data_IF_255622773455
#
_entry.id   IF_255622773455
#
_cell.length_a   1.000
_cell.length_b   1.000
_cell.length_c   1.000
_cell.angle_alpha   90.00
_cell.angle_beta   90.00
_cell.angle_gamma   90.00
#
_symmetry.space_group_name_H-M   'P 1'
#
loop_
_entity.id
_entity.type
_entity.pdbx_description
1 polymer ?
#
# COMPACT_ATOMS: atom_id res chain seq x y z
N UNK A 1 -34.68 25.32 -8.71
CA UNK A 1 -35.23 25.18 -7.02
C UNK A 1 -33.75 25.06 -6.15
N UNK A 2 -33.27 26.25 -5.48
CA UNK A 2 -32.08 25.81 -4.60
C UNK A 2 -32.76 25.38 -3.65
N UNK A 3 -31.88 24.22 -3.21
CA UNK A 3 -31.88 23.10 -1.85
C UNK A 3 -31.73 24.09 -0.63
N UNK A 4 -32.78 23.94 0.25
CA UNK A 4 -32.58 24.83 1.60
C UNK A 4 -31.19 25.05 1.96
N UNK A 5 -30.26 24.25 1.58
CA UNK A 5 -28.60 24.36 2.23
C UNK A 5 -27.88 23.87 1.07
N UNK A 6 -27.12 24.33 0.32
CA UNK A 6 -25.95 24.22 -0.52
C UNK A 6 -24.60 24.47 0.19
N UNK A 7 -23.53 23.90 0.70
CA UNK A 7 -22.39 24.27 1.21
C UNK A 7 -21.57 24.27 -0.18
N UNK A 8 -21.65 24.07 -1.05
CA UNK A 8 -20.82 24.08 -1.91
C UNK A 8 -20.84 25.14 -2.91
N UNK A 9 -19.48 26.01 -3.60
CA UNK A 9 -19.30 27.04 -4.03
C UNK A 9 -20.30 27.00 -6.03
N UNK A 10 -20.77 25.91 -6.13
CA UNK A 10 -20.91 25.53 -7.75
C UNK A 10 -22.47 24.93 -7.61
N UNK A 11 -23.51 25.33 -8.17
CA UNK A 11 -24.41 24.80 -8.76
C UNK A 11 -24.66 23.77 -9.42
N UNK A 12 -23.58 23.07 -10.09
CA UNK A 12 -23.76 22.27 -11.47
C UNK A 12 -24.14 21.03 -10.56
N UNK A 13 -25.39 20.64 -11.15
CA UNK A 13 -25.62 18.88 -10.30
C UNK A 13 -24.74 18.04 -10.71
N UNK A 14 -23.99 18.05 -12.43
CA UNK A 14 -22.82 16.94 -12.46
C UNK A 14 -21.24 17.21 -11.74
N UNK A 15 -21.48 18.46 -11.29
CA UNK A 15 -20.04 18.41 -10.71
C UNK A 15 -19.97 17.72 -9.35
N UNK A 16 -19.48 16.73 -8.87
CA UNK A 16 -18.86 15.99 -8.09
C UNK A 16 -17.25 16.15 -7.58
N UNK A 17 -17.57 16.70 -6.35
CA UNK A 17 -16.42 16.46 -5.29
C UNK A 17 -15.27 17.64 -5.58
N UNK A 18 -15.45 18.40 -6.71
CA UNK A 18 -14.74 19.50 -7.39
C UNK A 18 -13.45 19.99 -6.53
N UNK A 19 -12.50 19.81 -6.34
CA UNK A 19 -11.01 20.09 -6.05
C UNK A 19 -10.68 21.66 -6.71
N UNK A 20 -10.75 22.66 -6.13
CA UNK A 20 -9.55 24.03 -6.46
C UNK A 20 -8.25 23.54 -6.10
N UNK A 21 -7.41 23.84 -7.23
CA UNK A 21 -5.82 23.04 -7.10
C UNK A 21 -5.44 24.45 -6.84
N UNK A 22 -6.03 25.58 -6.73
CA UNK A 22 -4.81 26.51 -6.75
C UNK A 22 -4.53 26.81 -5.38
N UNK A 23 -3.17 27.15 -5.65
CA UNK A 23 -1.80 26.82 -4.75
C UNK A 23 -1.08 25.71 -4.02
N UNK A 24 -2.19 24.85 -4.75
CA UNK A 24 -1.34 23.29 -4.41
C UNK A 24 0.12 23.34 -5.51
N UNK A 25 0.95 22.84 -4.50
CA UNK A 25 2.77 22.86 -5.56
C UNK A 25 2.03 21.58 -6.63
N UNK A 26 1.30 21.64 -7.85
CA UNK A 26 0.81 20.43 -8.58
C UNK A 26 2.10 19.94 -9.22
N UNK A 27 2.96 21.32 -9.45
CA UNK A 27 4.85 20.91 -10.25
C UNK A 27 4.99 19.36 -9.25
N UNK A 28 5.05 19.10 -8.27
CA UNK A 28 5.56 18.01 -8.00
C UNK A 28 4.69 16.67 -7.61
N UNK A 29 3.88 16.90 -8.75
CA UNK A 29 3.13 15.84 -9.10
C UNK A 29 4.29 14.67 -10.38
N UNK A 30 4.61 13.81 -10.21
CA UNK A 30 5.04 12.77 -11.26
C UNK A 30 4.43 12.17 -11.56
N UNK A 31 4.30 12.46 -12.82
CA UNK A 31 3.58 10.94 -13.72
C UNK A 31 4.10 10.17 -14.77
N UNK A 32 3.72 8.44 -14.41
CA UNK A 32 3.91 7.88 -15.04
C UNK A 32 4.80 6.78 -13.83
N UNK A 33 4.99 5.01 -14.07
CA UNK A 33 5.39 4.81 -13.23
C UNK A 33 6.88 4.74 -13.41
N UNK A 34 7.69 4.55 -14.48
CA UNK A 34 9.24 4.78 -14.48
C UNK A 34 9.98 5.85 -14.23
N UNK A 35 8.93 7.45 -14.60
CA UNK A 35 9.42 8.53 -13.91
C UNK A 35 9.46 8.77 -11.98
N UNK A 36 8.20 8.12 -11.61
CA UNK A 36 7.56 7.95 -10.49
C UNK A 36 9.29 6.65 -9.31
N UNK A 37 9.72 6.42 -10.17
CA UNK A 37 10.46 5.27 -9.58
C UNK A 37 11.55 6.63 -10.13
N UNK A 38 12.03 6.83 -10.76
CA UNK A 38 13.44 7.36 -11.45
C UNK A 38 13.76 8.55 -10.12
N UNK A 39 12.51 9.62 -9.84
CA UNK A 39 12.61 10.53 -9.12
C UNK A 39 12.78 10.05 -7.56
N UNK A 40 11.78 8.77 -6.79
CA UNK A 40 12.71 8.12 -5.77
C UNK A 40 14.07 7.70 -5.61
N UNK A 41 14.56 7.30 -6.98
CA UNK A 41 15.84 6.67 -7.18
C UNK A 41 16.93 7.99 -7.15
N UNK A 42 16.12 9.06 -7.33
CA UNK A 42 17.23 10.40 -7.48
C UNK A 42 17.11 10.89 -5.69
N UNK A 43 15.88 10.78 -5.32
CA UNK A 43 16.04 11.51 -3.47
C UNK A 43 17.03 10.11 -2.91
N UNK A 44 16.86 8.94 -3.03
CA UNK A 44 17.78 8.09 -2.28
C UNK A 44 19.86 8.41 -2.96
N UNK A 45 19.42 8.33 -3.97
CA UNK A 45 21.09 8.72 -4.65
C UNK A 45 21.65 10.28 -4.07
N UNK A 46 20.47 11.05 -4.29
CA UNK A 46 21.12 12.50 -3.31
C UNK A 46 21.55 12.28 -1.61
N UNK A 47 20.67 11.62 -0.94
CA UNK A 47 21.03 11.35 0.55
C UNK A 47 22.31 10.37 0.31
N UNK A 48 22.63 9.32 -0.37
CA UNK A 48 23.69 8.82 -0.34
C UNK A 48 25.21 9.30 -0.27
N UNK A 49 25.04 11.03 -0.97
CA UNK A 49 26.03 11.95 -0.79
C UNK A 49 26.35 11.93 0.59
N UNK A 50 25.21 11.87 1.65
CA UNK A 50 25.88 12.40 2.95
C UNK A 50 25.60 10.74 4.35
N UNK A 51 25.34 10.31 3.47
CA UNK A 51 25.58 8.87 4.10
C UNK A 51 25.64 7.82 3.34
N UNK A 52 26.27 6.42 4.02
CA UNK A 52 27.15 5.22 3.22
C UNK A 52 25.97 4.52 2.69
N UNK A 53 25.05 4.38 3.03
CA UNK A 53 23.59 3.46 3.57
C UNK A 53 22.41 4.18 3.34
N UNK A 54 21.51 3.79 2.65
CA UNK A 54 20.15 3.86 2.79
C UNK A 54 18.99 2.99 2.66
N UNK A 55 18.08 2.92 3.48
CA UNK A 55 16.56 2.39 3.36
C UNK A 55 15.71 2.38 2.66
N UNK A 56 14.95 2.30 2.04
CA UNK A 56 13.66 2.34 1.25
C UNK A 56 12.74 1.44 1.42
N UNK A 57 11.80 1.76 1.94
CA UNK A 57 10.36 0.69 2.37
C UNK A 57 9.76 0.95 1.12
N UNK A 58 9.23 0.17 0.64
CA UNK A 58 7.81 0.13 -0.58
C UNK A 58 6.70 -0.81 -0.11
N UNK A 59 5.59 -0.22 0.69
CA UNK A 59 4.37 -0.80 0.85
C UNK A 59 3.51 -0.53 0.19
N UNK A 60 2.35 -1.22 0.20
CA UNK A 60 0.84 -0.84 -0.60
C UNK A 60 -0.39 -1.22 0.15
N UNK A 61 -1.61 -1.04 -0.44
CA UNK A 61 -2.67 -1.87 -0.48
C UNK A 61 -2.58 -2.62 -1.09
N UNK A 62 -3.54 -3.52 -0.40
CA UNK A 62 -3.79 -5.34 -1.07
C UNK A 62 -3.87 -4.99 -2.11
N UNK A 63 -3.56 -5.42 -3.00
CA UNK A 63 -3.48 -5.88 -4.48
C UNK A 63 -2.57 -4.64 -5.24
N UNK A 64 -1.80 -3.31 -4.74
CA UNK A 64 -0.97 -2.99 -5.49
C UNK A 64 0.37 -3.50 -6.30
N UNK A 65 0.49 -3.06 -7.18
CA UNK A 65 1.59 -3.18 -8.39
C UNK A 65 2.80 -3.40 -7.32
N UNK A 66 3.48 -4.20 -6.41
CA UNK A 66 4.64 -3.72 -5.60
C UNK A 66 5.71 -4.24 -6.48
N UNK A 67 5.92 -5.51 -7.11
CA UNK A 67 6.59 -6.01 -7.81
C UNK A 67 7.45 -5.38 -9.49
N UNK A 68 5.91 -4.30 -9.66
CA UNK A 68 6.57 -3.60 -10.71
C UNK A 68 7.17 -2.46 -10.07
N UNK A 69 6.37 -1.73 -9.09
CA UNK A 69 7.79 -0.85 -8.73
C UNK A 69 8.66 -0.72 -8.09
N UNK A 70 9.00 -1.82 -7.63
CA UNK A 70 10.28 -2.13 -7.17
C UNK A 70 11.22 -2.90 -8.01
N UNK A 71 10.82 -3.07 -9.43
CA UNK A 71 11.62 -3.80 -10.17
C UNK A 71 11.96 -2.48 -10.76
N UNK A 72 11.08 -1.52 -11.33
CA UNK A 72 11.43 0.22 -11.76
C UNK A 72 12.37 0.95 -10.89
N UNK A 73 12.03 0.66 -9.64
CA UNK A 73 13.77 1.42 -8.55
C UNK A 73 14.71 1.07 -8.36
N UNK A 74 14.61 -0.31 -8.62
CA UNK A 74 16.22 -1.05 -8.98
C UNK A 74 16.21 -1.04 -10.10
N UNK A 75 15.80 -0.85 -11.04
CA UNK A 75 16.45 -0.08 -12.81
C UNK A 75 16.81 0.87 -12.49
N UNK A 76 16.39 1.74 -12.03
CA UNK A 76 16.84 3.07 -11.91
C UNK A 76 17.43 3.38 -10.99
N UNK A 77 18.05 2.98 -9.79
CA UNK A 77 18.91 2.43 -8.51
C UNK A 77 20.19 1.93 -9.76
N UNK A 78 20.24 1.68 -10.46
CA UNK A 78 21.42 0.56 -11.31
C UNK A 78 22.11 1.51 -12.02
N UNK A 79 20.96 1.96 -12.93
CA UNK A 79 21.27 3.00 -13.95
C UNK A 79 21.88 4.07 -13.36
N UNK A 80 22.21 4.57 -11.81
CA UNK A 80 22.56 5.51 -11.50
C UNK A 80 23.84 5.20 -10.67
N UNK A 81 24.61 3.83 -10.99
CA UNK A 81 25.73 2.98 -10.62
C UNK A 81 25.40 2.81 -8.86
N UNK A 82 24.37 2.98 -8.33
CA UNK A 82 23.97 2.38 -6.98
C UNK A 82 23.65 1.06 -6.49
N UNK A 83 24.68 0.67 -5.75
CA UNK A 83 24.58 -0.81 -5.56
C UNK A 83 23.40 -0.94 -4.50
N UNK A 84 22.39 -2.31 -4.69
CA UNK A 84 20.76 -2.41 -4.38
C UNK A 84 21.07 -3.65 -3.67
N UNK A 85 20.55 -3.47 -2.72
CA UNK A 85 20.31 -4.77 -1.83
C UNK A 85 18.33 -5.02 -1.45
N UNK A 86 17.96 -6.25 -1.71
CA UNK A 86 16.51 -6.34 -1.97
C UNK A 86 16.05 -6.90 -0.77
N UNK A 87 14.79 -6.83 0.21
CA UNK A 87 14.17 -7.63 1.02
C UNK A 87 13.13 -7.91 0.89
N UNK A 88 12.37 -8.97 1.09
CA UNK A 88 11.14 -8.89 0.72
C UNK A 88 10.14 -9.65 2.62
N UNK A 89 9.12 -8.53 2.63
CA UNK A 89 8.45 -8.78 4.11
C UNK A 89 7.82 -10.04 3.84
N UNK A 90 7.31 -10.64 2.55
CA UNK A 90 7.10 -11.92 2.36
C UNK A 90 7.61 -12.63 2.87
N UNK A 91 8.95 -13.15 3.43
CA UNK A 91 9.65 -13.77 4.02
C UNK A 91 9.39 -14.01 5.68
N UNK A 92 8.87 -12.91 6.10
CA UNK A 92 8.38 -12.39 7.13
C UNK A 92 6.84 -13.99 7.90
N UNK A 93 6.00 -14.03 6.53
CA UNK A 93 5.14 -14.96 7.32
C UNK A 93 5.21 -16.11 7.70
N UNK A 94 4.20 -16.00 9.28
CA UNK A 94 4.57 -17.40 9.37
C UNK A 94 4.47 -18.76 8.71
N UNK A 95 4.51 -20.00 8.90
CA UNK A 95 4.57 -20.73 7.83
C UNK A 95 2.81 -20.76 7.30
N UNK A 96 2.56 -21.36 5.97
CA UNK A 96 1.02 -21.68 5.55
C UNK A 96 0.36 -21.87 6.18
N UNK A 97 0.49 -23.22 6.20
CA UNK A 97 0.11 -24.17 7.30
C UNK A 97 -0.89 -23.58 8.62
N UNK A 98 -0.07 -23.15 8.98
CA UNK A 98 0.28 -22.31 10.67
C UNK A 98 -0.44 -21.27 10.34
N UNK A 99 -0.57 -20.72 9.68
CA UNK A 99 -1.51 -19.07 9.33
C UNK A 99 -3.19 -19.67 9.03
N UNK A 100 -3.06 -20.54 7.90
CA UNK A 100 -4.43 -20.44 7.53
C UNK A 100 -5.35 -21.68 8.51
N UNK A 101 -4.87 -22.39 9.45
CA UNK A 101 -4.85 -23.04 10.43
C UNK A 101 -5.96 -21.77 11.38
N UNK A 102 -5.10 -20.75 11.48
CA UNK A 102 -5.43 -19.81 12.52
C UNK A 102 -6.70 -19.34 12.51
N UNK A 103 -6.44 -18.35 11.09
CA UNK A 103 -7.03 -17.79 9.95
C UNK A 103 -8.49 -18.47 9.94
N UNK A 104 -8.61 -20.07 10.08
CA UNK A 104 -10.02 -20.77 9.57
C UNK A 104 -10.14 -20.56 11.22
N UNK A 105 -9.81 -21.16 12.51
CA UNK A 105 -10.35 -20.77 13.49
C UNK A 105 -10.77 -19.67 14.01
N UNK A 106 -10.08 -18.76 13.67
CA UNK A 106 -10.86 -17.29 14.51
C UNK A 106 -11.47 -16.21 13.36
N UNK A 107 -11.14 -16.71 12.12
CA UNK A 107 -11.83 -15.65 11.18
C UNK A 107 -12.61 -15.67 10.47
N UNK A 108 -12.20 -17.30 9.64
CA UNK A 108 -12.79 -17.82 8.65
C UNK A 108 -13.39 -19.31 8.69
N UNK A 109 -14.04 -19.88 9.76
CA UNK A 109 -14.91 -21.08 10.36
C UNK A 109 -15.89 -21.27 8.97
N UNK A 110 -15.81 -22.33 8.50
CA UNK A 110 -17.00 -22.67 7.78
C UNK A 110 -17.79 -23.64 8.14
N UNK A 111 -19.01 -23.54 8.28
CA UNK A 111 -20.32 -24.08 8.30
C UNK A 111 -20.94 -24.17 6.81
N UNK A 112 -20.73 -25.45 6.04
CA UNK A 112 -21.08 -25.26 4.77
C UNK A 112 -22.96 -25.12 4.99
N UNK A 113 -23.56 -25.35 6.47
CA UNK A 113 -25.20 -26.16 6.55
C UNK A 113 -25.56 -24.44 6.62
N UNK A 114 -25.23 -23.52 7.22
CA UNK A 114 -25.53 -21.95 7.49
C UNK A 114 -25.13 -21.85 6.41
N UNK A 115 -23.59 -21.47 6.11
CA UNK A 115 -23.28 -20.65 5.08
C UNK A 115 -22.93 -21.56 4.19
N UNK A 116 -23.74 -21.93 2.97
CA UNK A 116 -23.26 -22.99 1.77
C UNK A 116 -22.18 -21.99 0.64
N UNK A 117 -22.63 -20.60 0.71
CA UNK A 117 -21.64 -19.55 -0.12
C UNK A 117 -20.33 -18.81 0.53
N UNK A 118 -20.38 -19.29 1.91
CA UNK A 118 -19.42 -18.88 2.62
C UNK A 118 -19.02 -17.40 2.12
N UNK A 119 -20.17 -16.79 3.05
CA UNK A 119 -20.20 -15.23 2.65
C UNK A 119 -19.43 -14.51 4.08
N UNK A 120 -19.84 -15.18 5.18
CA UNK A 120 -19.85 -14.72 6.95
C UNK A 120 -17.97 -15.46 6.88
N UNK A 121 -17.86 -14.23 8.14
CA UNK A 121 -16.69 -14.44 8.39
C UNK A 121 -16.17 -13.53 9.79
N UNK A 122 -15.29 -13.37 10.45
CA UNK A 122 -14.87 -12.19 11.55
C UNK A 122 -13.75 -11.83 11.27
N UNK A 123 -13.91 -10.17 10.99
CA UNK A 123 -12.97 -9.40 11.02
C UNK A 123 -12.09 -9.54 11.56
N UNK A 124 -10.68 -9.35 11.06
CA UNK A 124 -9.47 -9.68 11.86
C UNK A 124 -9.16 -8.33 12.58
N UNK A 125 -8.92 -8.32 14.06
CA UNK A 125 -8.55 -7.06 14.30
C UNK A 125 -7.22 -6.83 14.64
N UNK A 126 -6.26 -7.55 14.15
CA UNK A 126 -5.07 -7.41 14.69
C UNK A 126 -4.01 -6.64 13.35
N UNK A 127 -2.57 -7.04 13.20
CA UNK A 127 -2.47 -5.76 12.68
C UNK A 127 -1.18 -7.17 11.22
N UNK A 128 -0.73 -6.03 10.65
CA UNK A 128 0.59 -7.61 9.64
C UNK A 128 1.15 -8.06 10.72
N UNK A 129 2.10 -7.62 11.75
CA UNK A 129 3.12 -8.05 12.68
C UNK A 129 2.91 -9.12 13.26
N UNK A 130 1.10 -9.12 13.70
CA UNK A 130 0.62 -10.62 14.54
C UNK A 130 0.69 -11.52 13.57
N UNK A 131 0.43 -11.55 12.24
CA UNK A 131 0.62 -12.57 11.27
C UNK A 131 2.19 -12.65 10.86
N UNK A 132 3.46 -12.32 11.07
CA UNK A 132 4.34 -12.49 11.30
C UNK A 132 5.13 -13.68 11.99
N UNK A 133 6.39 -14.27 11.65
CA UNK A 133 6.85 -15.05 12.66
C UNK A 133 8.40 -14.00 13.62
N UNK A 134 8.06 -14.42 14.79
CA UNK A 134 9.27 -13.49 15.25
C UNK A 134 10.29 -13.37 14.97
N UNK A 135 11.21 -15.12 14.76
CA UNK A 135 12.23 -15.70 14.71
C UNK A 135 12.32 -14.71 13.21
N UNK A 136 11.92 -14.62 12.13
CA UNK A 136 12.12 -14.27 10.92
C UNK A 136 12.28 -13.26 11.18
N UNK A 137 11.14 -12.07 11.70
CA UNK A 137 11.06 -11.19 12.24
C UNK A 137 13.03 -10.42 12.74
N UNK A 138 13.36 -11.07 13.71
CA UNK A 138 14.19 -10.89 14.44
C UNK A 138 15.73 -11.37 13.29
N UNK A 139 15.46 -11.79 12.79
CA UNK A 139 16.71 -12.34 12.10
C UNK A 139 16.84 -10.76 10.44
N UNK A 140 15.48 -10.46 10.05
CA UNK A 140 15.36 -9.66 9.43
C UNK A 140 16.04 -8.03 9.91
N UNK A 141 15.58 -7.89 11.06
CA UNK A 141 15.98 -6.57 11.90
C UNK A 141 18.02 -6.85 11.65
N UNK A 142 18.28 -7.59 12.46
CA UNK A 142 19.28 -8.01 12.01
C UNK A 142 20.51 -7.87 10.59
N UNK A 143 19.75 -8.28 10.13
CA UNK A 143 20.08 -8.01 8.47
C UNK A 143 20.26 -6.26 8.06
N UNK A 144 19.44 -5.98 8.23
CA UNK A 144 19.04 -4.26 7.94
C UNK A 144 20.03 -3.73 9.32
N UNK A 145 20.38 -4.00 10.48
CA UNK A 145 21.76 -3.60 10.91
C UNK A 145 22.87 -3.34 10.27
N UNK A 146 23.21 -5.32 10.14
CA UNK A 146 24.46 -5.42 9.37
C UNK A 146 24.28 -4.55 7.85
N UNK A 147 23.43 -3.94 7.27
CA UNK A 147 23.32 -3.53 5.88
C UNK A 147 24.25 -2.53 6.29
N UNK A 148 23.52 -2.08 7.53
CA UNK A 148 23.70 -0.16 7.82
C UNK A 148 25.12 0.11 8.08
N UNK A 149 25.80 -1.03 8.89
CA UNK A 149 27.19 -1.36 9.30
C UNK A 149 28.20 -1.70 8.02
N UNK A 150 27.53 -1.99 6.96
CA UNK A 150 28.36 -2.27 6.06
C UNK A 150 28.62 -1.11 5.25
N UNK A 151 27.67 0.10 4.81
CA UNK A 151 27.66 1.31 4.69
C UNK A 151 27.75 1.09 3.40
N UNK A 152 26.88 0.50 2.07
CA UNK A 152 27.05 0.56 1.07
C UNK A 152 25.67 0.35 0.22
N UNK A 153 25.17 1.33 -0.20
CA UNK A 153 24.67 1.50 -1.33
C UNK A 153 23.02 1.72 -0.94
N UNK A 154 21.91 1.10 -1.43
CA UNK A 154 20.48 1.32 -1.02
C UNK A 154 19.86 -0.44 -0.95
N UNK A 155 19.61 -0.50 0.27
CA UNK A 155 18.55 -1.68 0.55
C UNK A 155 17.36 -1.06 0.66
N UNK A 156 16.39 -1.97 -0.56
CA UNK A 156 15.07 -2.04 -0.62
C UNK A 156 13.68 -3.00 0.05
N UNK A 157 13.21 -2.73 1.32
CA UNK A 157 12.47 -3.37 2.18
C UNK A 157 11.25 -3.46 1.26
N UNK A 158 10.52 -4.61 0.45
CA UNK A 158 9.21 -4.41 0.22
C UNK A 158 8.25 -5.38 0.41
N UNK A 159 7.23 -5.11 0.36
CA UNK A 159 5.74 -5.65 0.35
C UNK A 159 4.78 -5.46 1.50
N UNK A 160 3.81 -6.12 1.79
CA UNK A 160 2.42 -5.76 2.47
C UNK A 160 3.34 -6.21 4.13
N UNK A 161 3.47 -4.71 4.89
CA UNK A 161 4.02 -4.59 5.97
C UNK A 161 4.84 -4.11 5.90
N UNK A 162 5.67 -3.67 4.77
CA UNK A 162 7.15 -3.18 5.26
C UNK A 162 7.17 -1.64 5.76
N UNK A 163 5.95 -0.90 6.12
CA UNK A 163 5.44 0.22 6.81
C UNK A 163 5.23 0.25 8.23
N UNK A 164 5.13 -1.32 8.56
CA UNK A 164 4.31 -1.97 10.34
C UNK A 164 5.52 -0.75 10.73
N UNK A 165 4.95 -0.61 12.13
CA UNK A 165 5.43 0.12 13.11
C UNK A 165 6.91 -0.73 13.48
N UNK A 166 6.71 -1.85 13.90
CA UNK A 166 7.90 -2.23 14.04
C UNK A 166 9.52 -2.19 12.51
N UNK A 167 9.41 -2.05 12.00
CA UNK A 167 9.80 -2.08 10.42
C UNK A 167 10.62 -0.45 10.29
N UNK A 168 9.24 0.38 10.09
CA UNK A 168 8.99 1.65 9.94
C UNK A 168 10.03 2.46 10.26
N UNK A 169 10.68 2.21 11.92
CA UNK A 169 11.80 3.62 11.83
C UNK A 169 12.59 3.40 11.85
N UNK A 170 13.39 1.61 10.75
CA UNK A 170 14.46 1.10 9.93
C UNK A 170 14.46 1.69 9.16
N UNK A 171 13.54 2.72 8.26
CA UNK A 171 13.48 2.86 6.90
C UNK A 171 13.85 4.45 6.87
N UNK A 172 14.81 4.85 6.07
CA UNK A 172 14.76 5.91 6.04
C UNK A 172 13.75 7.30 4.49
N UNK A 173 13.19 5.93 3.85
CA UNK A 173 12.49 6.87 3.03
C UNK A 173 11.65 5.95 2.91
N UNK A 174 10.00 6.14 2.91
CA UNK A 174 8.85 5.30 2.99
C UNK A 174 7.95 5.87 1.71
N UNK A 175 7.92 4.79 1.21
CA UNK A 175 6.85 5.08 -0.18
C UNK A 175 5.76 4.18 0.04
N UNK A 176 4.37 4.46 -0.23
CA UNK A 176 3.08 3.48 -0.08
C UNK A 176 2.21 3.76 -1.33
N UNK A 177 2.25 2.46 -2.19
CA UNK A 177 1.09 2.07 -3.50
C UNK A 177 -0.26 2.20 -3.15
N UNK A 178 -1.03 2.93 -3.57
CA UNK A 178 -2.19 3.16 -3.18
C UNK A 178 -2.89 2.69 -4.69
N UNK A 179 -4.66 1.76 -4.17
CA UNK A 179 -4.90 0.65 -5.02
C UNK A 179 -6.48 1.41 -5.05
N UNK A 180 -7.30 1.42 -5.51
CA UNK A 180 -9.21 1.65 -4.97
C UNK A 180 -9.48 0.44 -5.01
N UNK A 181 -10.15 0.75 -4.08
CA UNK A 181 -11.04 -1.16 -3.82
C UNK A 181 -11.68 -1.47 -4.82
N UNK A 182 -12.33 -0.86 -5.68
CA UNK A 182 -12.31 -1.38 -7.24
C UNK A 182 -11.45 -2.08 -8.03
N UNK A 183 -10.61 -1.42 -7.73
CA UNK A 183 -9.11 -2.19 -8.46
C UNK A 183 -8.60 -3.33 -7.94
N UNK A 184 -8.42 -3.12 -6.54
CA UNK A 184 -8.11 -4.18 -5.92
C UNK A 184 -9.44 -5.58 -6.12
N UNK A 185 -10.56 -5.57 -6.09
CA UNK A 185 -11.82 -6.52 -6.63
C UNK A 185 -11.67 -7.35 -7.97
N UNK A 186 -11.26 -6.24 -8.80
CA UNK A 186 -10.89 -6.59 -10.21
C UNK A 186 -9.61 -7.16 -10.67
N UNK A 187 -8.53 -6.65 -10.15
CA UNK A 187 -7.46 -7.48 -9.84
C UNK A 187 -7.44 -9.28 -9.47
N UNK A 188 -8.16 -8.63 -7.81
CA UNK A 188 -8.60 -10.40 -7.19
C UNK A 188 -9.50 -11.54 -8.36
N UNK A 189 -10.43 -10.83 -9.15
CA UNK A 189 -10.93 -11.41 -10.11
C UNK A 189 -10.27 -11.95 -11.14
N UNK A 190 -9.55 -11.32 -11.87
CA UNK A 190 -8.50 -12.10 -12.70
C UNK A 190 -7.54 -12.49 -12.27
N UNK A 191 -7.19 -12.99 -10.98
CA UNK A 191 -6.34 -14.11 -10.17
C UNK A 191 -5.03 -13.31 -10.70
N UNK A 192 -5.21 -12.03 -10.24
CA UNK A 192 -3.81 -11.26 -10.36
C UNK A 192 -3.08 -10.64 -9.26
N UNK A 193 -3.59 -11.80 -7.74
CA UNK A 193 -3.26 -11.27 -6.22
C UNK A 193 -3.66 -12.63 -5.67
N UNK A 194 -2.60 -12.94 -4.90
CA UNK A 194 -2.31 -13.92 -3.33
C UNK A 194 -2.78 -13.64 -2.32
N UNK A 195 -3.23 -13.95 -1.80
CA UNK A 195 -4.03 -14.05 0.12
C UNK A 195 -2.42 -13.93 1.07
N UNK A 196 -2.44 -12.85 1.79
CA UNK A 196 -1.10 -13.06 2.31
C UNK A 196 -0.74 -14.18 3.06
N UNK A 197 0.25 -14.75 3.06
CA UNK A 197 0.84 -16.22 3.67
C UNK A 197 0.56 -17.00 3.08
N UNK A 198 0.16 -16.93 1.93
CA UNK A 198 -0.01 -18.11 0.41
C UNK A 198 1.08 -18.32 -0.25
N UNK A 199 1.25 -19.28 -0.57
CA UNK A 199 2.20 -20.01 -1.47
C UNK A 199 1.59 -20.17 -2.96
N UNK A 200 0.48 -20.21 -3.03
CA UNK A 200 -0.64 -20.20 -4.47
C UNK A 200 -2.10 -19.45 -4.32
N UNK A 201 -2.23 -19.11 -5.07
CA UNK A 201 -3.95 -18.31 -4.94
C UNK A 201 -4.87 -19.57 -4.59
N UNK A 202 -5.79 -19.01 -3.90
CA UNK A 202 -6.84 -20.27 -3.04
C UNK A 202 -8.18 -19.77 -4.36
N UNK A 203 -9.12 -20.59 -4.05
CA UNK A 203 -10.15 -20.36 -5.71
C UNK A 203 -10.73 -19.07 -4.93
N UNK A 204 -11.50 -18.29 -6.08
CA UNK A 204 -11.83 -16.80 -5.85
C UNK A 204 -12.45 -16.76 -4.54
N UNK A 205 -13.91 -17.67 -4.74
CA UNK A 205 -14.88 -17.61 -3.48
C UNK A 205 -13.77 -16.83 -1.99
N UNK A 206 -13.08 -18.28 -1.40
CA UNK A 206 -12.09 -18.65 -0.62
C UNK A 206 -11.35 -17.33 -0.73
N UNK A 207 -10.40 -17.05 -1.48
CA UNK A 207 -9.92 -16.00 -1.84
C UNK A 207 -10.48 -14.37 -1.45
N UNK A 208 -11.26 -13.97 -2.08
CA UNK A 208 -12.03 -12.73 -1.72
C UNK A 208 -12.59 -12.75 -0.36
N UNK A 209 -13.17 -14.17 0.38
CA UNK A 209 -13.62 -13.69 1.64
C UNK A 209 -12.37 -13.31 2.45
N UNK A 210 -11.34 -14.35 2.29
CA UNK A 210 -10.15 -14.12 3.54
C UNK A 210 -9.19 -12.56 2.74
N UNK A 211 -9.36 -11.87 1.51
CA UNK A 211 -9.53 -10.72 1.75
C UNK A 211 -10.29 -9.70 2.06
N UNK A 212 -11.86 -10.32 2.43
CA UNK A 212 -12.16 -9.30 2.82
C UNK A 212 -12.54 -9.04 4.46
N UNK A 213 -12.38 -10.26 5.17
CA UNK A 213 -11.76 -10.56 6.18
C UNK A 213 -10.57 -10.13 7.24
N UNK A 214 -9.50 -10.21 5.91
CA UNK A 214 -8.29 -10.42 6.51
C UNK A 214 -7.51 -9.17 5.98
N UNK A 215 -7.10 -9.65 4.81
CA UNK A 215 -5.69 -8.31 3.94
C UNK A 215 -6.49 -7.34 4.06
N UNK A 216 -7.74 -6.97 3.35
CA UNK A 216 -7.93 -5.44 3.19
C UNK A 216 -8.32 -4.89 4.77
N UNK A 217 -8.28 -5.34 6.05
CA UNK A 217 -8.55 -4.95 7.08
C UNK A 217 -7.23 -4.50 7.55
N UNK A 218 -6.19 -5.29 7.59
CA UNK A 218 -4.85 -5.05 7.72
C UNK A 218 -4.33 -4.27 6.99
N UNK A 219 -4.56 -4.30 5.33
CA UNK A 219 -4.04 -2.96 4.27
C UNK A 219 -4.89 -1.54 4.91
N UNK A 220 -6.10 -1.60 4.93
CA UNK A 220 -6.71 -0.31 6.04
C UNK A 220 -5.85 0.49 7.09
N UNK A 221 -6.23 -0.69 7.72
CA UNK A 221 -5.39 -0.06 9.02
C UNK A 221 -4.32 0.65 8.75
N UNK A 222 -3.20 0.06 8.71
CA UNK A 222 -2.06 0.25 8.30
C UNK A 222 -1.91 1.84 7.18
N UNK A 223 -2.99 1.93 5.62
CA UNK A 223 -2.85 2.99 5.46
C UNK A 223 -3.51 4.42 6.31
N UNK A 224 -4.47 3.51 6.83
CA UNK A 224 -4.95 4.72 7.93
C UNK A 224 -3.85 5.23 8.85
N UNK A 225 -2.84 4.69 9.38
CA UNK A 225 -1.86 4.95 10.70
C UNK A 225 -1.31 6.08 9.85
N UNK A 226 -0.53 5.30 8.92
CA UNK A 226 0.48 6.24 8.04
C UNK A 226 -0.42 7.33 6.77
N UNK A 227 -1.11 7.71 6.96
CA UNK A 227 -1.69 8.81 6.51
C UNK A 227 -2.09 9.90 7.81
N UNK A 228 -2.62 9.47 8.60
CA UNK A 228 -3.05 9.90 10.14
C UNK A 228 -1.87 10.72 10.37
N UNK A 229 -1.12 9.68 10.74
CA UNK A 229 0.51 10.31 11.42
C UNK A 229 1.71 10.71 10.21
N UNK A 230 0.97 10.68 9.48
CA UNK A 230 1.85 11.60 8.50
C UNK A 230 3.01 11.12 7.95
N UNK A 231 3.10 9.63 8.41
CA UNK A 231 4.29 8.97 8.48
C UNK A 231 5.06 8.59 6.82
N UNK A 232 5.00 8.87 5.83
CA UNK A 232 4.86 8.88 4.56
C UNK A 232 5.80 10.19 3.85
N UNK A 233 7.25 9.85 3.38
CA UNK A 233 7.56 10.79 2.59
C UNK A 233 6.83 10.75 0.59
N UNK A 234 6.12 9.75 0.55
CA UNK A 234 5.61 9.52 -1.06
C UNK A 234 4.72 8.58 -1.29
N UNK A 235 3.60 9.28 -1.68
CA UNK A 235 2.03 7.89 -1.88
C UNK A 235 2.37 8.20 -3.30
N UNK A 236 2.12 6.98 -4.04
CA UNK A 236 1.80 6.48 -5.31
C UNK A 236 0.36 6.15 -5.45
N UNK A 237 0.05 6.70 -6.63
CA UNK A 237 -1.11 6.17 -6.66
C UNK A 237 -1.43 5.30 -7.95
N UNK A 238 -1.49 3.43 -7.54
CA UNK A 238 -1.14 2.47 -8.20
C UNK A 238 -2.45 2.02 -8.76
N UNK A 239 -3.68 3.07 -9.42
CA UNK A 239 -4.32 1.59 -9.58
C UNK A 239 -4.21 0.86 -11.37
N UNK A 240 -2.93 1.48 -11.99
CA UNK A 240 -2.46 0.77 -13.16
C UNK A 240 -1.10 0.76 -12.71
N UNK A 241 -0.14 -0.88 -13.25
CA UNK A 241 0.86 -0.69 -13.10
C UNK A 241 1.69 0.08 -14.21
N UNK A 242 1.17 0.29 -15.14
CA UNK A 242 2.08 1.36 -16.44
C UNK A 242 2.11 3.14 -16.21
N UNK A 243 0.95 3.38 -15.61
CA UNK A 243 0.47 4.52 -15.55
C UNK A 243 0.34 4.85 -13.95
N UNK A 244 1.56 4.72 -13.03
CA UNK A 244 1.73 5.45 -11.55
C UNK A 244 1.81 6.63 -11.73
N UNK A 245 1.26 7.58 -10.30
CA UNK A 245 1.90 8.89 -10.36
C UNK A 245 2.10 9.15 -8.97
N UNK A 246 3.14 9.22 -8.72
CA UNK A 246 3.47 9.97 -6.97
C UNK A 246 3.82 11.19 -6.74
N UNK A 247 3.08 11.18 -5.82
CA UNK A 247 2.97 12.48 -5.21
C UNK A 247 3.88 12.71 -3.82
N UNK A 248 4.49 13.56 -3.23
CA UNK A 248 4.86 13.93 -2.33
C UNK A 248 4.02 14.11 -1.24
N UNK A 249 4.31 13.60 0.18
CA UNK A 249 3.60 13.58 1.23
C UNK A 249 2.93 14.94 1.56
N UNK A 250 3.66 16.30 1.34
CA UNK A 250 2.97 17.88 1.57
C UNK A 250 1.82 17.89 0.50
N UNK A 251 2.27 17.41 -0.97
CA UNK A 251 1.27 17.81 -1.75
C UNK A 251 -0.22 16.74 -1.45
N UNK A 252 0.21 15.94 -1.31
CA UNK A 252 -0.85 14.83 -0.60
C UNK A 252 -1.75 15.32 0.47
N UNK A 253 -0.99 15.94 1.53
CA UNK A 253 -1.38 16.67 2.86
C UNK A 253 -2.66 18.17 1.97
N UNK A 254 -1.99 18.58 0.93
CA UNK A 254 -2.58 19.85 1.05
C UNK A 254 -3.81 19.41 -0.26
N UNK A 255 -3.77 18.18 -0.71
CA UNK A 255 -5.12 17.47 -1.59
C UNK A 255 -5.93 17.32 -0.35
N UNK A 256 -5.92 16.60 0.32
CA UNK A 256 -6.78 16.65 1.56
C UNK A 256 -7.30 17.72 2.13
N UNK A 257 -6.66 18.36 2.56
CA UNK A 257 -6.89 19.64 3.47
C UNK A 257 -8.29 20.41 2.38
N UNK A 258 -7.86 20.37 1.29
CA UNK A 258 -8.77 20.91 -0.23
C UNK A 258 -10.09 20.23 -0.21
N UNK A 259 -9.92 19.15 -0.23
CA UNK A 259 -11.09 18.64 -0.70
C UNK A 259 -11.86 18.22 1.40
N UNK A 260 -11.07 18.55 1.93
CA UNK A 260 -12.05 18.37 3.38
C UNK A 260 -13.18 19.72 3.87
N UNK A 261 -12.56 21.01 2.58
CA UNK A 261 -13.07 22.37 3.11
C UNK A 261 -14.84 22.15 2.49
N UNK A 262 -14.94 21.21 1.88
CA UNK A 262 -16.57 20.89 1.78
C UNK A 262 -17.06 19.56 2.28
N UNK A 263 -18.26 19.28 2.51
CA UNK A 263 -18.73 17.90 2.67
C UNK A 263 -18.54 17.07 1.14
N UNK A 264 -18.10 15.70 1.63
CA UNK A 264 -17.99 15.12 0.31
C UNK A 264 -19.17 14.45 0.03
N UNK A 265 -19.48 14.58 -1.27
CA UNK A 265 -21.10 13.67 -1.65
C UNK A 265 -21.04 12.38 -2.15
N UNK A 266 -21.74 11.29 -1.92
CA UNK A 266 -21.12 10.35 -2.17
C UNK A 266 -22.81 9.94 -3.67
N UNK A 267 -22.20 9.30 -4.55
CA UNK A 267 -23.18 9.13 -5.67
C UNK A 267 -23.49 7.70 -5.26
N UNK A 268 -24.69 7.01 -5.56
CA UNK A 268 -24.65 5.45 -5.49
C UNK A 268 -24.26 5.66 -6.96
N UNK A 269 -23.24 4.16 -6.99
CA UNK A 269 -23.06 3.93 -8.48
C UNK A 269 -23.79 2.74 -8.94
N UNK A 270 -24.59 3.10 -9.70
CA UNK A 270 -25.44 1.13 -10.21
C UNK A 270 -24.37 0.88 -11.32
N UNK A 271 -23.84 -0.51 -11.12
CA UNK A 271 -23.09 -1.32 -11.98
C UNK A 271 -24.37 -1.84 -12.69
N UNK A 272 -23.83 -0.95 -14.25
CA UNK A 272 -24.65 -1.53 -15.35
C UNK A 272 -24.48 -2.73 -15.64
N UNK A 273 -25.18 -3.45 -15.43
CA UNK A 273 -25.14 -5.17 -15.27
C UNK A 273 -24.03 -5.59 -16.89
#
# INVERSE_FOLDING_TARGET
MSFMFNPYPYDDPNAFNVLDPSGLPLSELVEGSGASAAAEAAKAAGALKRAESWVIAVDGYSTAPLDTFRNLLEQQLALLGIPVTVMAVEELWQEEETLSERLAAENLQEDLEKDPVLLYGKLFSGSYEDLWDLKKLAAAKAALASFREAGSGVLILWGYGALCDTLRPLCDQKIYLDTTPMRAMLRLKRGEYRNIGTKKALAFKRMARRCYYVDFEVAAKLRFTLLHEKQLDSYVIANDALSMSLLPASLLEGIFARAMEYPLRCKPVYLEG
#
